data_IF_246556066245
#
_entry.id   IF_246556066245
#
_cell.length_a   1.000
_cell.length_b   1.000
_cell.length_c   1.000
_cell.angle_alpha   90.00
_cell.angle_beta   90.00
_cell.angle_gamma   90.00
#
_symmetry.space_group_name_H-M   'P 1'
#
loop_
_entity.id
_entity.type
_entity.pdbx_description
1 polymer ?
#
# COMPACT_ATOMS: atom_id res chain seq x y z
N UNK A 1 -13.26 26.51 -9.90
CA UNK A 1 -11.79 25.89 -10.51
C UNK A 1 -11.89 24.96 -10.01
N UNK A 2 -11.47 24.01 -10.50
CA UNK A 2 -11.29 22.26 -9.81
C UNK A 2 -9.98 22.41 -8.65
N UNK A 3 -10.37 22.44 -7.78
CA UNK A 3 -8.58 22.10 -7.02
C UNK A 3 -7.74 21.35 -7.39
N UNK A 4 -6.65 21.19 -7.70
CA UNK A 4 -5.75 20.31 -8.31
C UNK A 4 -5.89 19.41 -7.69
N UNK A 5 -5.32 18.04 -7.52
CA UNK A 5 -5.07 16.97 -7.57
C UNK A 5 -3.54 16.97 -6.57
N UNK A 6 -3.78 15.83 -5.69
CA UNK A 6 -2.18 16.02 -4.71
C UNK A 6 -1.46 15.10 -5.42
N UNK A 7 -0.59 15.35 -5.45
CA UNK A 7 0.74 14.40 -6.15
C UNK A 7 0.56 13.16 -5.12
N UNK A 8 1.33 12.24 -5.48
CA UNK A 8 1.55 10.95 -4.29
C UNK A 8 2.53 11.50 -3.58
N UNK A 9 3.68 11.97 -4.20
CA UNK A 9 4.96 12.48 -2.97
C UNK A 9 4.21 13.77 -1.79
N UNK A 10 3.09 14.43 -1.94
CA UNK A 10 2.37 15.34 -1.37
C UNK A 10 1.21 14.44 -0.24
N UNK A 11 1.36 13.05 -0.84
CA UNK A 11 -0.16 12.39 0.15
C UNK A 11 0.98 11.82 1.27
N UNK A 12 1.90 11.31 0.50
CA UNK A 12 2.87 10.84 1.17
C UNK A 12 3.42 11.21 2.64
N UNK A 13 3.96 13.16 2.29
CA UNK A 13 4.35 13.78 2.80
C UNK A 13 3.37 13.85 4.13
N UNK A 14 1.95 14.11 3.59
CA UNK A 14 1.04 13.96 5.03
C UNK A 14 0.94 13.67 5.79
N UNK A 15 0.88 11.64 5.12
CA UNK A 15 0.88 11.18 6.28
C UNK A 15 1.94 10.77 6.71
N UNK A 16 2.99 10.89 6.82
CA UNK A 16 4.09 10.98 7.37
C UNK A 16 4.14 12.30 8.85
N UNK A 17 3.69 13.07 8.17
CA UNK A 17 3.69 14.14 9.38
C UNK A 17 2.71 14.01 10.01
N UNK A 18 1.25 13.55 9.64
CA UNK A 18 -0.27 13.00 10.25
C UNK A 18 0.37 12.28 11.44
N UNK A 19 1.46 11.21 10.97
CA UNK A 19 1.43 10.30 12.09
C UNK A 19 2.75 9.82 12.60
N UNK A 20 3.79 11.05 12.61
CA UNK A 20 4.48 11.17 13.41
C UNK A 20 4.83 10.93 14.86
N UNK A 21 3.46 11.44 15.96
CA UNK A 21 3.48 10.88 16.99
C UNK A 21 2.64 9.53 17.13
N UNK A 22 3.48 8.87 17.78
CA UNK A 22 2.49 7.82 17.93
C UNK A 22 1.29 7.91 18.50
N UNK A 23 1.43 8.41 19.53
CA UNK A 23 -0.40 8.57 20.54
C UNK A 23 -1.27 9.53 19.70
N UNK A 24 -0.68 10.35 18.72
CA UNK A 24 -1.79 11.06 17.92
C UNK A 24 -2.70 10.67 17.06
N UNK A 25 -3.02 9.33 16.68
CA UNK A 25 -3.53 8.84 15.55
C UNK A 25 -4.26 7.29 15.84
N UNK A 26 -5.79 7.12 15.98
CA UNK A 26 -6.16 5.88 16.53
C UNK A 26 -6.28 5.06 15.29
N UNK A 27 -6.27 5.43 14.36
CA UNK A 27 -7.16 4.33 12.91
C UNK A 27 -5.40 4.43 11.56
N UNK A 28 -5.63 4.02 10.80
CA UNK A 28 -5.21 4.23 9.82
C UNK A 28 -5.49 5.17 8.50
N UNK A 29 -4.97 5.77 8.03
CA UNK A 29 -5.78 6.37 6.34
C UNK A 29 -6.46 5.07 5.83
N UNK A 30 -7.57 5.63 4.95
CA UNK A 30 -7.61 5.06 3.25
C UNK A 30 -6.91 5.56 2.66
N UNK A 31 -6.12 4.39 1.44
CA UNK A 31 -5.95 4.85 0.39
C UNK A 31 -6.93 3.62 -0.79
N UNK A 32 -6.76 4.96 -1.93
CA UNK A 32 -7.36 3.96 -3.51
C UNK A 32 -5.92 3.68 -4.08
N UNK A 33 -6.16 1.91 -4.25
CA UNK A 33 -4.67 1.69 -5.11
C UNK A 33 -5.21 1.08 -6.22
N UNK A 34 -4.46 1.81 -7.41
CA UNK A 34 -4.79 0.85 -8.86
C UNK A 34 -3.29 1.00 -9.98
N UNK A 35 -3.26 -0.03 -10.14
CA UNK A 35 -1.62 0.00 -11.16
C UNK A 35 -2.27 1.25 -12.88
N UNK A 36 -0.91 1.26 -12.98
CA UNK A 36 -0.77 2.22 -14.33
C UNK A 36 -1.86 1.89 -15.61
N UNK A 37 -2.25 0.32 -15.51
CA UNK A 37 -3.10 0.01 -16.60
C UNK A 37 -4.83 0.03 -15.56
N UNK A 38 -5.03 0.65 -15.17
CA UNK A 38 -6.46 1.21 -14.52
C UNK A 38 -6.95 -0.42 -14.03
N UNK A 39 -6.07 -1.10 -13.30
CA UNK A 39 -6.52 -2.44 -12.69
C UNK A 39 -6.34 -1.76 -11.57
N UNK A 40 -7.26 -2.02 -10.22
CA UNK A 40 -7.99 -1.95 -9.00
C UNK A 40 -8.01 -2.94 -8.23
N UNK A 41 -7.69 -2.86 -6.48
CA UNK A 41 -7.64 -4.41 -5.82
C UNK A 41 -8.99 -5.13 -5.55
N UNK A 42 -8.86 -6.11 -5.49
CA UNK A 42 -10.56 -6.42 -4.96
C UNK A 42 -10.41 -7.47 -3.96
N UNK A 43 -10.54 -7.71 -3.01
CA UNK A 43 -10.29 -8.63 -2.41
C UNK A 43 -11.04 -10.08 -2.14
N UNK A 44 -11.04 -11.07 -2.45
CA UNK A 44 -11.64 -12.42 -2.78
C UNK A 44 -11.14 -13.36 -2.40
N UNK A 45 -11.22 -15.10 -2.06
CA UNK A 45 -10.57 -15.86 -1.42
C UNK A 45 -9.40 -15.72 -0.68
N UNK A 46 -9.29 -14.53 0.13
CA UNK A 46 -8.03 -14.46 0.83
C UNK A 46 -7.02 -13.59 -0.16
N UNK A 47 -7.45 -13.31 -1.40
CA UNK A 47 -6.45 -12.39 -1.87
C UNK A 47 -7.00 -11.37 -2.45
N UNK A 48 -5.68 -10.24 -3.30
CA UNK A 48 -6.00 -9.31 -3.56
C UNK A 48 -5.76 -9.15 -5.02
N UNK A 49 -6.49 -9.37 -5.67
CA UNK A 49 -7.02 -9.51 -7.12
C UNK A 49 -6.66 -7.86 -8.12
N UNK A 50 -6.34 -7.93 -8.87
CA UNK A 50 -6.18 -6.86 -9.84
C UNK A 50 -6.91 -6.73 -10.99
N UNK A 51 -7.86 -5.70 -11.03
CA UNK A 51 -9.19 -5.82 -12.11
C UNK A 51 -9.32 -4.47 -12.16
N UNK A 52 -9.94 -4.53 -13.97
CA UNK A 52 -10.81 -3.40 -14.29
C UNK A 52 -11.50 -2.75 -13.17
N UNK A 53 -12.07 -1.61 -12.82
CA UNK A 53 -12.93 -1.36 -11.93
C UNK A 53 -14.61 -1.13 -12.92
N UNK A 54 -15.21 -2.42 -12.00
CA UNK A 54 -16.93 -2.54 -12.55
C UNK A 54 -18.16 -1.85 -11.68
N UNK A 55 -18.73 -1.59 -12.33
CA UNK A 55 -19.92 -0.44 -12.05
C UNK A 55 -20.41 -0.87 -10.03
N UNK A 56 -20.64 -2.26 -10.62
CA UNK A 56 -21.36 -3.40 -10.25
C UNK A 56 -20.52 -3.97 -8.37
N UNK A 57 -19.18 -3.40 -8.19
CA UNK A 57 -18.20 -4.15 -7.74
C UNK A 57 -17.23 -2.93 -6.68
N UNK A 58 -17.43 -3.41 -5.53
CA UNK A 58 -16.90 -2.16 -4.74
C UNK A 58 -15.14 -2.78 -4.47
N UNK A 59 -14.61 -1.53 -4.88
CA UNK A 59 -13.15 -2.14 -4.55
C UNK A 59 -12.34 -2.10 -3.40
N UNK A 60 -11.24 -2.99 -3.23
CA UNK A 60 -10.56 -2.59 -1.53
C UNK A 60 -9.79 -1.63 -1.44
N UNK A 61 -10.05 -0.94 -0.54
CA UNK A 61 -9.40 -0.13 -0.01
C UNK A 61 -8.39 -0.46 0.85
N UNK A 62 -7.31 0.49 0.79
CA UNK A 62 -6.11 -0.43 1.20
C UNK A 62 -6.25 0.90 2.57
N UNK A 63 -5.90 0.39 3.89
CA UNK A 63 -5.38 0.81 4.97
C UNK A 63 -3.96 1.47 5.45
N UNK A 64 -3.14 2.74 5.33
CA UNK A 64 -2.18 3.18 5.59
C UNK A 64 -1.21 3.34 6.61
N UNK A 65 -0.54 2.81 7.28
CA UNK A 65 0.16 4.28 8.07
C UNK A 65 1.96 3.87 7.90
N UNK A 66 2.45 4.55 8.11
CA UNK A 66 4.09 4.83 8.57
C UNK A 66 4.52 3.62 9.27
N UNK A 67 5.44 3.49 9.33
CA UNK A 67 6.40 2.59 10.40
C UNK A 67 7.71 3.87 10.35
N UNK A 68 7.81 4.15 11.46
CA UNK A 68 8.55 4.96 12.45
C UNK A 68 9.30 4.64 12.72
N UNK A 69 9.98 3.00 12.72
CA UNK A 69 10.98 2.60 13.30
C UNK A 69 12.12 1.88 12.14
N UNK A 70 11.51 2.50 10.90
CA UNK A 70 12.48 2.55 9.84
C UNK A 70 12.49 3.76 9.34
N UNK A 71 14.21 3.30 8.16
CA UNK A 71 14.38 5.10 7.93
C UNK A 71 13.55 5.72 7.26
N UNK A 72 12.45 7.35 7.69
CA UNK A 72 11.72 7.74 7.14
C UNK A 72 11.82 8.27 5.99
N UNK A 73 13.47 8.35 5.77
CA UNK A 73 13.48 8.89 4.72
C UNK A 73 13.17 8.35 3.17
N UNK A 74 12.62 6.75 3.37
CA UNK A 74 12.94 5.91 2.60
C UNK A 74 10.86 5.84 2.70
N UNK A 75 10.39 6.09 2.92
CA UNK A 75 9.15 6.03 3.46
C UNK A 75 8.44 5.03 3.30
N UNK A 76 9.04 4.28 4.47
CA UNK A 76 8.58 2.92 5.03
C UNK A 76 7.01 3.11 5.42
N UNK A 77 6.12 2.14 4.90
CA UNK A 77 4.38 2.04 5.46
C UNK A 77 4.28 0.85 5.94
N UNK A 78 3.16 0.46 6.26
CA UNK A 78 2.82 -0.61 6.34
C UNK A 78 1.13 -0.57 5.41
N UNK A 79 0.95 -1.55 5.06
CA UNK A 79 -0.40 -1.81 3.81
C UNK A 79 -1.34 -3.01 4.83
N UNK A 80 -2.00 -2.62 4.84
CA UNK A 80 -3.19 -3.38 5.15
C UNK A 80 -5.01 -3.28 4.39
N UNK A 81 -6.02 -3.80 5.02
CA UNK A 81 -7.19 -4.05 4.42
C UNK A 81 -8.41 -2.87 4.88
N UNK A 82 -8.74 -2.46 4.36
CA UNK A 82 -9.36 -1.27 5.77
C UNK A 82 -10.52 -2.04 6.14
N UNK A 83 -10.83 -1.95 6.73
CA UNK A 83 -12.37 -2.51 7.72
C UNK A 83 -11.83 -3.83 8.27
N UNK A 84 -10.82 -4.37 7.68
CA UNK A 84 -10.16 -5.97 8.23
C UNK A 84 -8.73 -5.71 9.09
N UNK A 85 -9.10 -6.77 9.60
CA UNK A 85 -7.59 -7.01 10.72
C UNK A 85 -6.34 -7.94 9.89
N UNK A 86 -6.62 -7.38 8.51
CA UNK A 86 -5.31 -8.46 7.75
C UNK A 86 -4.36 -7.31 7.11
N UNK A 87 -3.11 -7.41 7.33
CA UNK A 87 -2.14 -6.89 6.85
C UNK A 87 -1.21 -7.87 5.20
N UNK A 88 -0.52 -6.81 4.41
CA UNK A 88 0.05 -7.21 3.63
C UNK A 88 1.27 -7.44 4.40
N UNK A 89 2.23 -8.93 3.80
CA UNK A 89 3.39 -9.04 4.46
C UNK A 89 4.22 -9.85 3.53
N UNK A 90 5.80 -9.59 3.42
CA UNK A 90 5.98 -10.72 2.64
C UNK A 90 6.97 -11.55 3.13
N UNK A 91 7.37 -12.50 2.71
CA UNK A 91 8.15 -14.07 3.28
C UNK A 91 8.54 -14.80 2.34
N UNK A 92 9.53 -15.95 2.95
CA UNK A 92 9.41 -16.82 1.80
C UNK A 92 9.10 -17.49 1.58
N UNK A 93 8.53 -17.91 0.62
CA UNK A 93 7.57 -19.42 0.33
C UNK A 93 8.80 -20.93 0.64
N UNK A 94 8.06 -21.68 0.27
CA UNK A 94 8.83 -23.24 0.28
C UNK A 94 9.90 -23.18 -0.67
N UNK A 95 9.71 -22.93 -1.95
CA UNK A 95 10.91 -22.75 -2.46
C UNK A 95 11.83 -21.69 -2.61
N UNK A 96 12.00 -20.88 -1.45
CA UNK A 96 12.91 -19.99 -0.93
C UNK A 96 12.67 -18.39 -2.10
N UNK A 97 11.69 -18.30 -2.27
CA UNK A 97 11.06 -16.96 -3.02
C UNK A 97 10.47 -16.67 -2.12
N UNK A 98 10.91 -14.97 -2.02
CA UNK A 98 9.67 -14.00 -1.84
C UNK A 98 8.71 -14.41 -2.35
N UNK A 99 7.52 -14.38 -1.52
CA UNK A 99 5.96 -13.86 -2.09
C UNK A 99 4.81 -12.84 -0.67
N UNK A 100 4.51 -12.83 -1.09
CA UNK A 100 3.08 -11.41 -0.84
C UNK A 100 2.00 -12.48 -0.29
N UNK A 101 1.98 -12.53 0.95
CA UNK A 101 0.34 -13.11 1.80
C UNK A 101 -0.14 -11.68 2.45
N UNK A 102 -1.69 -12.20 3.06
CA UNK A 102 -2.28 -11.95 3.28
C UNK A 102 -2.16 -12.34 4.93
N UNK A 103 -1.99 -11.43 6.24
CA UNK A 103 -2.06 -12.36 7.41
C UNK A 103 -2.72 -11.56 8.23
N UNK A 104 -3.49 -12.31 9.41
CA UNK A 104 -3.97 -11.36 10.03
C UNK A 104 -3.26 -11.16 11.32
N UNK A 105 -3.37 -9.36 11.42
CA UNK A 105 -2.81 -8.41 11.84
C UNK A 105 -3.27 -7.07 12.21
N UNK A 106 -3.82 -6.47 13.44
CA UNK A 106 -3.94 -5.47 13.52
C UNK A 106 -3.03 -4.63 13.33
N UNK A 107 -3.14 -3.44 12.04
CA UNK A 107 -1.79 -2.44 11.36
C UNK A 107 -1.67 -1.53 12.25
N UNK A 108 -2.84 -1.22 13.39
CA UNK A 108 -2.09 -0.05 14.76
C UNK A 108 -1.26 -0.26 15.70
N UNK A 109 -1.44 -2.17 15.88
CA UNK A 109 -0.43 -2.88 16.81
C UNK A 109 0.87 -2.68 15.84
N UNK A 110 0.71 -2.81 15.17
CA UNK A 110 2.91 -2.44 13.96
C UNK A 110 2.53 -1.07 14.02
N UNK A 111 2.13 -0.56 13.97
CA UNK A 111 2.57 1.24 14.04
C UNK A 111 2.46 1.52 15.13
N UNK A 112 1.89 1.30 16.48
CA UNK A 112 2.62 1.30 17.93
C UNK A 112 3.92 0.44 18.57
N UNK A 113 4.19 -0.24 17.51
CA UNK A 113 5.06 -1.44 18.02
C UNK A 113 6.21 -0.90 17.81
N UNK A 114 7.84 -0.86 18.84
CA UNK A 114 8.81 -0.90 18.76
C UNK A 114 9.86 -1.14 17.87
N UNK A 115 9.02 -3.14 17.08
CA UNK A 115 9.87 -3.42 16.07
C UNK A 115 9.89 -3.00 14.85
N UNK A 116 10.75 -3.48 14.24
CA UNK A 116 10.66 -2.85 12.69
C UNK A 116 10.31 -3.52 12.09
N UNK A 117 9.49 -4.30 12.23
CA UNK A 117 8.65 -5.46 11.07
C UNK A 117 9.19 -5.76 9.75
N UNK A 118 10.01 -5.60 9.30
CA UNK A 118 10.10 -4.96 7.99
C UNK A 118 9.18 -6.54 6.96
N UNK A 119 9.52 -7.58 7.15
CA UNK A 119 8.61 -8.00 6.84
C UNK A 119 7.33 -7.40 6.25
N UNK A 120 6.35 -6.68 7.03
CA UNK A 120 5.60 -6.18 6.89
C UNK A 120 5.25 -4.84 5.98
N UNK A 121 6.78 -4.24 6.10
CA UNK A 121 6.69 -3.10 5.73
C UNK A 121 7.28 -2.79 4.14
N UNK A 122 6.80 -1.61 3.78
CA UNK A 122 7.11 -1.12 2.13
C UNK A 122 7.96 -0.25 1.87
N UNK A 123 8.57 0.11 0.98
CA UNK A 123 9.10 1.41 1.08
C UNK A 123 8.80 2.22 -0.25
N UNK A 124 7.50 3.33 0.17
CA UNK A 124 7.07 4.02 -0.94
C UNK A 124 7.98 4.99 -1.88
N UNK A 125 8.34 4.57 -3.15
CA UNK A 125 9.24 5.27 -4.04
C UNK A 125 8.12 6.12 -5.31
N UNK A 126 8.72 6.94 -5.26
CA UNK A 126 7.53 7.67 -6.61
C UNK A 126 8.91 7.85 -7.63
N UNK A 127 9.67 7.17 -7.98
CA UNK A 127 10.57 7.19 -9.13
C UNK A 127 9.96 7.39 -10.28
N UNK A 128 10.34 8.44 -11.04
CA UNK A 128 9.74 9.21 -12.45
C UNK A 128 8.83 9.97 -12.30
N UNK A 129 7.85 9.82 -11.78
CA UNK A 129 6.51 10.66 -11.89
C UNK A 129 6.34 11.24 -10.51
N UNK A 130 5.48 12.26 -10.37
CA UNK A 130 5.03 12.30 -9.29
C UNK A 130 3.30 12.05 -8.76
N UNK A 131 3.19 11.27 -9.19
CA UNK A 131 1.74 11.04 -9.61
C UNK A 131 1.83 9.53 -9.71
N UNK A 132 2.77 8.45 -9.30
CA UNK A 132 3.02 7.15 -9.26
C UNK A 132 3.64 6.70 -8.25
N UNK A 133 4.05 5.76 -7.89
CA UNK A 133 5.25 4.79 -6.90
C UNK A 133 4.90 3.84 -7.02
N UNK A 134 6.50 3.51 -6.61
CA UNK A 134 6.55 1.60 -6.40
C UNK A 134 6.87 1.32 -5.07
N UNK A 135 6.56 0.22 -4.56
CA UNK A 135 6.33 -0.54 -3.34
C UNK A 135 7.17 -1.48 -3.22
N UNK A 136 8.64 -1.44 -2.56
CA UNK A 136 9.38 -1.99 -2.15
C UNK A 136 9.47 -2.91 -1.33
N UNK A 137 9.91 -4.16 -1.09
CA UNK A 137 9.60 -4.65 0.21
C UNK A 137 10.91 -4.04 1.28
N UNK A 138 10.80 -4.21 2.24
CA UNK A 138 12.02 -3.96 3.32
C UNK A 138 12.61 -4.90 3.68
N UNK A 139 12.24 -5.96 3.70
CA UNK A 139 12.53 -7.34 3.96
C UNK A 139 13.33 -8.02 2.61
N UNK A 140 12.98 -8.14 1.65
CA UNK A 140 13.86 -8.20 0.33
C UNK A 140 13.52 -7.01 -0.80
N UNK A 141 14.66 -6.19 -0.41
CA UNK A 141 14.95 -5.11 -1.23
C UNK A 141 14.79 -4.92 -2.99
N UNK A 142 14.94 -6.00 -3.58
CA UNK A 142 15.13 -6.07 -4.72
C UNK A 142 13.96 -6.50 -5.42
N UNK A 143 12.50 -6.88 -4.35
CA UNK A 143 10.74 -7.25 -5.03
C UNK A 143 10.41 -5.75 -4.71
N UNK A 144 9.10 -6.02 -5.83
CA UNK A 144 8.40 -4.99 -5.74
C UNK A 144 7.02 -5.45 -5.66
N UNK A 145 5.77 -4.93 -5.28
CA UNK A 145 4.38 -5.09 -5.51
C UNK A 145 4.00 -5.17 -6.89
N UNK A 146 3.72 -6.13 -7.03
CA UNK A 146 3.41 -6.00 -8.82
C UNK A 146 2.28 -6.64 -8.97
N UNK A 147 1.52 -6.15 -10.54
CA UNK A 147 -0.09 -6.47 -11.15
C UNK A 147 0.68 -7.66 -12.41
N UNK A 148 0.11 -8.36 -12.28
CA UNK A 148 0.43 -9.32 -13.66
C UNK A 148 -0.42 -8.04 -15.06
N UNK A 149 0.07 -8.11 -16.10
CA UNK A 149 -0.21 -7.49 -17.28
C UNK A 149 -1.51 -7.72 -17.76
N UNK A 150 -2.39 -9.18 -16.89
CA UNK A 150 -3.23 -9.65 -17.60
C UNK A 150 -4.52 -9.54 -16.41
N UNK A 151 -5.97 -9.21 -16.34
CA UNK A 151 -6.60 -8.63 -15.60
C UNK A 151 -7.25 -10.04 -14.90
N UNK A 152 -7.78 -9.91 -13.45
CA UNK A 152 -8.25 -10.66 -12.69
C UNK A 152 -7.10 -11.41 -11.82
N UNK A 153 -6.05 -11.14 -12.00
CA UNK A 153 -4.54 -11.98 -11.67
C UNK A 153 -4.22 -11.76 -9.95
N UNK A 154 -3.53 -12.22 -8.62
CA UNK A 154 -3.38 -11.40 -7.86
C UNK A 154 -2.14 -10.53 -7.67
N UNK A 155 -2.53 -9.73 -7.02
CA UNK A 155 -1.30 -9.01 -6.81
C UNK A 155 -0.02 -9.75 -5.96
N UNK A 156 1.17 -9.57 -6.44
CA UNK A 156 2.03 -10.66 -5.80
C UNK A 156 3.56 -9.53 -5.69
N UNK A 157 4.67 -10.21 -5.75
CA UNK A 157 5.82 -9.32 -5.74
C UNK A 157 6.45 -9.92 -7.07
N UNK A 158 7.42 -9.19 -7.45
CA UNK A 158 9.02 -9.58 -8.59
C UNK A 158 9.44 -8.42 -8.34
N UNK A 159 11.01 -8.83 -9.36
CA UNK A 159 11.48 -7.69 -9.55
C UNK A 159 11.83 -6.72 -10.28
N UNK A 160 12.42 -5.73 -10.30
CA UNK A 160 12.26 -4.90 -11.35
C UNK A 160 12.74 -5.28 -12.88
N UNK A 161 12.15 -5.28 -13.63
CA UNK A 161 12.69 -5.65 -15.03
C UNK A 161 11.31 -6.77 -15.20
N UNK A 162 10.76 -7.30 -14.56
CA UNK A 162 10.52 -9.13 -14.86
C UNK A 162 8.68 -8.09 -15.85
N UNK A 163 8.38 -8.83 -16.52
CA UNK A 163 7.30 -8.50 -17.67
C UNK A 163 5.87 -7.95 -16.67
N UNK A 164 6.07 -7.24 -15.73
CA UNK A 164 4.99 -6.79 -14.57
C UNK A 164 4.48 -5.56 -14.69
N UNK A 165 3.61 -5.27 -13.53
CA UNK A 165 3.88 -3.70 -13.29
C UNK A 165 3.89 -3.31 -12.25
N UNK A 166 4.86 -2.54 -11.95
CA UNK A 166 5.16 -2.26 -10.37
C UNK A 166 5.14 -0.83 -10.28
N UNK A 167 4.30 0.08 -10.70
CA UNK A 167 4.13 1.83 -11.44
C UNK A 167 2.57 1.23 -10.38
N UNK A 168 2.01 2.24 -9.75
CA UNK A 168 0.83 2.16 -8.99
C UNK A 168 0.75 3.76 -8.47
N UNK A 169 -1.12 4.54 -8.86
CA UNK A 169 -1.73 5.35 -8.06
C UNK A 169 -2.00 5.09 -6.81
N UNK A 170 -1.85 5.95 -6.03
CA UNK A 170 -1.50 5.74 -4.76
C UNK A 170 -2.85 7.07 -4.17
N UNK A 171 -4.14 7.35 -3.67
CA UNK A 171 -4.62 8.53 -3.49
C UNK A 171 -5.16 7.99 -2.53
N UNK A 172 -5.18 9.39 -0.99
CA UNK A 172 -6.14 9.25 0.28
C UNK A 172 -7.40 9.28 0.16
N UNK A 173 -8.16 8.46 0.14
CA UNK A 173 -9.43 8.95 0.30
C UNK A 173 -9.99 9.00 1.68
N UNK A 174 -9.56 8.66 2.65
CA UNK A 174 -9.76 9.11 3.78
C UNK A 174 -10.50 10.03 4.08
N UNK A 175 -11.51 10.27 4.18
CA UNK A 175 -11.96 11.42 4.20
C UNK A 175 -11.43 12.59 4.53
N UNK A 176 -11.36 13.09 4.31
CA UNK A 176 -11.21 14.52 4.55
C UNK A 176 -12.59 15.00 5.13
N UNK A 177 -12.88 15.20 6.04
CA UNK A 177 -13.44 15.57 6.93
C UNK A 177 -14.48 16.11 6.13
N UNK A 178 -15.69 15.42 6.21
CA UNK A 178 -16.15 16.61 5.95
C UNK A 178 -16.99 17.38 6.57
N UNK A 179 -16.51 18.22 6.20
CA UNK A 179 -16.46 19.40 6.74
C UNK A 179 -17.66 19.67 7.44
N UNK A 180 -18.01 19.77 7.57
CA UNK A 180 -18.71 19.69 8.14
C UNK A 180 -19.32 20.25 7.57
N UNK A 181 -19.76 20.35 7.54
CA UNK A 181 -20.51 20.86 7.72
C UNK A 181 -21.49 21.02 7.73
#
# INVERSE_FOLDING_TARGET
>A
MEPQKKTVDEELKDLFHAFKDKEAMDKPWDFRMWDIEQKYMFFEKNQLIAAPLYSTSSEQLMAVVPNNNLDIKKRPIFLGLTDKLLTLTCQLSVNDEPQLVILEANIMDLYRSTKEFKNYSFYADNKGTKMTCCFKSAAFPDWFLCTSIQPNMPLGLCKAGDSKIILFNFENVSSTPKLLQ
#
